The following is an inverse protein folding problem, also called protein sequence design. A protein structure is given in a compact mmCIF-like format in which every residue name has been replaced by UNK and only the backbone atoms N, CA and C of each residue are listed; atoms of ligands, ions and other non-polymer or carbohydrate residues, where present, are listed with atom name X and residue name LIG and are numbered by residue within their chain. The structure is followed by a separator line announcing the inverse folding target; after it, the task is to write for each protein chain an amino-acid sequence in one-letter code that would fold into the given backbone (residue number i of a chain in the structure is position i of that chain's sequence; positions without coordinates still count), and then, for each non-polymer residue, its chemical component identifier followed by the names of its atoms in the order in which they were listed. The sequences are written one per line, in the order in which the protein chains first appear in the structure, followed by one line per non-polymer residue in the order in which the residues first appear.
data_IF_061805767003
#
_entry.id   IF_061805767003
#
_cell.length_a   1.000
_cell.length_b   1.000
_cell.length_c   1.000
_cell.angle_alpha   90.00
_cell.angle_beta   90.00
_cell.angle_gamma   90.00
#
_symmetry.space_group_name_H-M   'P 1'
#
loop_
_entity.id
_entity.type
_entity.pdbx_description
1 polymer ?
#
# COMPACT_ATOMS: atom_id res chain seq x y z
N UNK A 1 -1.80 -5.54 -2.67
CA UNK A 1 -2.31 -4.67 -3.89
C UNK A 1 -1.58 -4.81 -5.20
N UNK A 2 -2.12 -5.19 -5.91
CA UNK A 2 -1.37 -5.25 -7.83
C UNK A 2 -1.65 -4.18 -8.51
N UNK A 3 -1.03 -3.32 -8.82
CA UNK A 3 -1.02 -2.24 -9.79
C UNK A 3 -1.15 -2.48 -10.94
N UNK A 4 -2.04 -1.92 -12.19
CA UNK A 4 -1.40 -1.88 -13.73
C UNK A 4 -1.48 -0.35 -14.09
N UNK A 5 -0.53 0.65 -14.81
CA UNK A 5 -1.23 1.75 -15.14
C UNK A 5 -1.76 1.61 -16.52
N UNK A 6 -3.13 1.98 -16.43
CA UNK A 6 -3.94 2.01 -17.42
C UNK A 6 -3.83 2.60 -18.63
N UNK A 7 -3.81 1.53 -20.17
CA UNK A 7 -3.55 1.78 -21.62
C UNK A 7 -1.70 2.35 -21.65
N UNK A 8 -0.99 2.13 -20.57
CA UNK A 8 0.42 2.13 -20.89
C UNK A 8 1.09 2.22 -21.80
N UNK A 9 0.85 0.66 -23.09
CA UNK A 9 1.17 0.60 -24.05
C UNK A 9 0.70 1.77 -24.76
N UNK A 10 -0.28 2.21 -25.07
CA UNK A 10 -1.01 3.62 -25.82
C UNK A 10 -0.40 4.62 -24.97
N UNK A 11 0.18 4.73 -24.34
CA UNK A 11 1.13 5.98 -23.97
C UNK A 11 2.06 5.75 -24.68
N UNK A 12 3.18 4.54 -24.60
CA UNK A 12 4.19 4.63 -25.36
C UNK A 12 4.28 4.56 -27.14
N UNK A 13 3.18 4.19 -27.32
CA UNK A 13 2.91 3.76 -28.92
C UNK A 13 2.46 5.52 -29.51
N UNK A 14 1.77 6.27 -28.34
CA UNK A 14 1.40 7.67 -28.91
C UNK A 14 2.42 8.84 -28.83
N UNK A 15 3.30 8.38 -27.21
CA UNK A 15 4.25 9.92 -26.93
C UNK A 15 5.57 9.16 -27.15
N UNK A 16 5.92 8.19 -27.28
CA UNK A 16 6.98 7.50 -27.48
C UNK A 16 7.54 6.46 -26.02
N UNK A 17 8.74 6.06 -26.16
CA UNK A 17 9.30 5.08 -24.65
C UNK A 17 9.97 6.44 -23.68
N UNK A 18 10.11 7.12 -23.95
CA UNK A 18 10.71 8.06 -23.07
C UNK A 18 9.72 8.83 -21.94
N UNK A 19 8.64 9.22 -22.84
CA UNK A 19 7.44 9.65 -21.75
C UNK A 19 6.93 8.19 -21.27
N UNK A 20 6.93 7.40 -21.52
CA UNK A 20 6.25 6.04 -20.56
C UNK A 20 7.49 5.65 -19.32
N UNK A 21 8.82 6.38 -19.94
CA UNK A 21 9.87 6.03 -18.30
C UNK A 21 9.17 7.48 -17.77
N UNK A 22 9.13 8.09 -18.39
CA UNK A 22 8.70 9.68 -17.26
C UNK A 22 7.34 9.32 -15.91
N UNK A 23 6.28 8.43 -16.76
CA UNK A 23 5.25 8.06 -16.56
C UNK A 23 5.23 6.92 -15.39
N UNK A 24 5.95 5.90 -15.46
CA UNK A 24 6.73 5.11 -14.60
C UNK A 24 7.16 5.45 -13.14
N UNK A 25 8.14 6.40 -13.77
CA UNK A 25 8.88 7.12 -12.83
C UNK A 25 7.21 8.01 -11.92
N UNK A 26 6.80 8.62 -12.46
CA UNK A 26 6.04 10.19 -11.90
C UNK A 26 4.79 8.87 -11.14
N UNK A 27 4.16 7.98 -11.16
CA UNK A 27 3.88 7.03 -10.98
C UNK A 27 4.06 6.58 -9.52
N UNK A 28 5.54 5.89 -9.57
CA UNK A 28 6.28 5.20 -8.68
C UNK A 28 6.47 6.39 -7.55
N UNK A 29 7.13 7.39 -7.82
CA UNK A 29 6.69 9.09 -6.88
C UNK A 29 5.70 9.34 -6.68
N UNK A 30 4.41 9.71 -7.18
CA UNK A 30 2.97 9.74 -6.51
C UNK A 30 2.93 8.55 -5.52
N UNK A 31 2.95 7.18 -5.67
CA UNK A 31 2.51 6.35 -4.81
C UNK A 31 3.57 6.75 -3.53
N UNK A 32 4.58 6.75 -3.68
CA UNK A 32 5.94 6.71 -2.41
C UNK A 32 5.76 8.10 -1.45
N UNK A 33 4.74 9.02 -2.02
CA UNK A 33 4.29 9.78 -1.34
C UNK A 33 3.80 9.75 -0.07
N UNK A 34 2.65 8.53 -0.22
CA UNK A 34 1.98 8.22 1.11
C UNK A 34 2.34 7.00 1.54
N UNK A 35 3.99 6.51 1.73
CA UNK A 35 4.28 5.61 1.93
C UNK A 35 4.95 5.58 3.48
N UNK A 36 4.36 4.75 4.19
CA UNK A 36 5.30 4.84 5.57
C UNK A 36 5.89 3.06 5.47
N UNK A 37 6.32 2.97 7.02
CA UNK A 37 7.08 1.96 7.16
C UNK A 37 6.72 0.65 7.00
N UNK A 38 5.39 0.59 7.27
CA UNK A 38 4.59 -0.78 7.00
C UNK A 38 4.33 -0.74 5.54
N UNK A 39 4.85 -0.38 4.97
CA UNK A 39 4.61 -0.11 3.14
C UNK A 39 5.52 -0.78 2.36
N UNK A 40 5.52 -1.28 1.28
CA UNK A 40 6.87 -1.71 0.44
C UNK A 40 6.04 -1.95 -0.66
N UNK A 41 6.79 -0.76 -1.95
CA UNK A 41 6.32 -0.51 -3.13
C UNK A 41 7.32 -1.17 -4.37
N UNK A 42 6.99 -1.70 -4.77
CA UNK A 42 8.42 -3.28 -5.98
C UNK A 42 7.75 -2.98 -6.94
N UNK A 43 8.00 -2.90 -8.29
CA UNK A 43 7.81 -2.90 -9.69
C UNK A 43 8.17 -3.98 -10.01
N UNK A 44 7.25 -4.87 -10.46
CA UNK A 44 6.64 -6.12 -10.48
C UNK A 44 7.47 -6.96 -12.18
N UNK A 45 6.53 -5.75 -12.89
CA UNK A 45 7.10 -5.70 -14.67
C UNK A 45 6.98 -4.78 -15.03
N UNK A 46 7.07 -4.47 -16.46
CA UNK A 46 6.19 -3.62 -17.58
C UNK A 46 5.43 -2.06 -16.73
N UNK A 47 4.69 -2.18 -16.52
CA UNK A 47 3.68 -1.30 -15.42
C UNK A 47 3.14 -1.59 -14.96
N UNK A 48 3.81 -2.98 -14.20
CA UNK A 48 3.11 -3.52 -13.04
C UNK A 48 3.87 -3.17 -12.01
N UNK A 49 3.11 -2.82 -10.76
CA UNK A 49 3.48 -2.61 -9.44
C UNK A 49 3.09 -3.39 -8.07
N UNK A 50 3.49 -4.11 -7.36
CA UNK A 50 2.98 -4.13 -6.10
C UNK A 50 3.21 -3.66 -5.01
N UNK A 51 2.11 -3.53 -3.61
CA UNK A 51 2.36 -2.80 -3.01
C UNK A 51 1.87 -3.65 -1.88
N UNK A 52 2.84 -4.03 -0.78
CA UNK A 52 2.37 -5.14 0.11
C UNK A 52 2.04 -3.83 1.25
N UNK A 53 1.00 -4.25 1.99
CA UNK A 53 0.68 -3.62 3.58
C UNK A 53 0.45 -3.93 4.30
N UNK A 54 1.43 -4.00 5.34
CA UNK A 54 1.51 -4.62 6.78
C UNK A 54 0.32 -4.37 7.69
N UNK A 55 -0.37 -5.14 8.24
CA UNK A 55 -1.09 -4.62 9.31
C UNK A 55 -2.20 -4.25 8.94
N UNK A 56 -3.18 -4.34 7.60
CA UNK A 56 -4.30 -3.89 7.00
C UNK A 56 -5.16 -5.53 6.43
N UNK A 57 -6.33 -5.03 6.56
CA UNK A 57 -7.51 -5.99 6.58
C UNK A 57 -7.54 -5.70 5.32
N UNK A 58 -8.39 -6.62 4.12
CA UNK A 58 -8.64 -6.11 2.81
C UNK A 58 -9.80 -4.93 3.15
N UNK A 59 -10.42 -4.54 3.67
CA UNK A 59 -11.11 -3.27 3.88
C UNK A 59 -10.12 -1.72 3.79
N UNK A 60 -9.57 -2.17 4.65
CA UNK A 60 -8.40 -1.05 4.88
C UNK A 60 -7.74 -0.96 3.59
N UNK A 61 -7.08 -2.07 3.14
CA UNK A 61 -6.29 -2.17 2.00
C UNK A 61 -6.56 -1.67 0.53
N UNK A 62 -8.23 -2.12 1.03
CA UNK A 62 -8.87 -1.39 -0.30
C UNK A 62 -9.30 0.29 -0.29
N UNK A 63 -9.46 0.70 0.64
CA UNK A 63 -9.89 2.15 0.47
C UNK A 63 -8.52 3.21 0.84
N UNK A 64 -7.40 2.35 1.25
CA UNK A 64 -5.77 2.96 0.63
C UNK A 64 -5.32 2.52 -0.70
N UNK A 65 -5.92 1.52 -0.92
CA UNK A 65 -5.52 1.55 -2.62
C UNK A 65 -6.42 2.49 -3.40
N UNK A 66 -7.48 2.70 -3.54
CA UNK A 66 -8.41 3.78 -4.27
C UNK A 66 -7.80 5.24 -3.43
N UNK A 67 -7.73 5.71 -2.15
CA UNK A 67 -6.71 6.64 -2.48
C UNK A 67 -5.52 7.16 -2.94
N UNK A 68 -4.74 5.88 -3.42
CA UNK A 68 -3.62 6.11 -3.87
C UNK A 68 -4.07 6.25 -5.67
N UNK A 69 -5.01 5.43 -5.89
CA UNK A 69 -5.19 5.13 -7.31
C UNK A 69 -5.93 7.15 -7.93
N UNK A 70 -6.90 7.30 -6.98
CA UNK A 70 -7.05 8.86 -7.01
C UNK A 70 -6.28 9.86 -7.03
N UNK A 71 -4.98 9.85 -6.23
CA UNK A 71 -3.65 10.79 -6.25
C UNK A 71 -2.82 10.37 -7.37
N UNK A 72 -3.31 9.14 -7.96
CA UNK A 72 -2.51 8.92 -9.62
C UNK A 72 -3.36 9.69 -10.42
N UNK A 73 -4.01 9.55 -10.59
CA UNK A 73 -5.47 10.23 -11.43
C UNK A 73 -5.45 11.82 -11.47
N UNK A 74 -5.24 12.57 -10.13
CA UNK A 74 -5.15 13.84 -9.93
C UNK A 74 -3.60 14.70 -10.36
N UNK A 75 -2.34 13.43 -9.98
CA UNK A 75 -1.18 14.14 -10.18
C UNK A 75 -0.61 14.84 -11.33
N UNK A 76 -1.65 14.85 -12.26
CA UNK A 76 -1.53 15.03 -14.29
C UNK A 76 0.45 14.88 -14.10
N UNK A 77 0.85 13.40 -13.87
CA UNK A 77 2.08 13.14 -14.05
C UNK A 77 2.88 13.37 -15.29
N UNK A 78 2.42 13.17 -16.42
CA UNK A 78 2.76 14.02 -17.43
C UNK A 78 1.71 14.93 -18.20
N UNK A 79 2.45 16.19 -18.22
CA UNK A 79 1.06 16.84 -19.62
C UNK A 79 0.63 16.60 -20.69
N UNK A 80 1.38 15.70 -21.28
CA UNK A 80 0.30 15.34 -22.64
C UNK A 80 0.02 13.67 -22.20
N UNK A 81 -0.14 13.30 -21.35
CA UNK A 81 -1.12 11.83 -21.19
C UNK A 81 -1.55 11.96 -19.60
N UNK A 82 -2.95 11.95 -19.68
CA UNK A 82 -3.62 11.49 -18.44
C UNK A 82 -3.31 9.99 -18.09
N UNK A 83 -2.72 9.94 -17.25
CA UNK A 83 -2.40 8.74 -16.18
C UNK A 83 -3.84 8.29 -15.58
N UNK A 84 -3.84 6.74 -15.36
CA UNK A 84 -5.04 6.17 -14.23
C UNK A 84 -4.42 4.92 -13.97
N UNK A 85 -5.03 4.07 -13.13
CA UNK A 85 -4.20 2.92 -12.83
C UNK A 85 -5.22 2.29 -12.36
N UNK A 86 -5.60 0.73 -12.51
CA UNK A 86 -6.39 -0.43 -12.22
C UNK A 86 -5.80 -0.82 -11.06
N UNK A 87 -6.10 -1.46 -10.33
CA UNK A 87 -5.78 -2.17 -8.95
C UNK A 87 -6.46 -3.60 -8.31
N UNK A 88 -5.79 -4.72 -8.10
CA UNK A 88 -6.54 -5.75 -7.43
C UNK A 88 -5.98 -5.85 -6.00
N UNK A 89 -6.80 -6.25 -4.90
CA UNK A 89 -6.12 -6.29 -3.69
C UNK A 89 -6.54 -7.85 -3.27
N UNK A 90 -5.59 -8.29 -2.47
CA UNK A 90 -5.91 -9.70 -1.88
C UNK A 90 -5.25 -9.66 -0.63
N UNK A 91 -5.59 -10.33 0.34
CA UNK A 91 -5.19 -10.62 1.83
C UNK A 91 -4.17 -11.38 2.14
N UNK A 92 -2.95 -11.65 3.34
CA UNK A 92 -2.64 -12.94 3.15
C UNK A 92 -3.29 -13.58 4.51
N UNK A 93 -3.94 -14.78 4.23
CA UNK A 93 -4.41 -15.31 5.22
C UNK A 93 -3.45 -15.76 6.61
N UNK A 94 -2.47 -15.71 6.50
CA UNK A 94 -1.28 -16.24 7.59
C UNK A 94 -1.47 -17.88 7.50
N UNK A 95 -2.18 -18.74 6.30
CA UNK A 95 -1.86 -20.49 6.83
C UNK A 95 -0.93 -20.99 6.14
N UNK A 96 -0.87 -21.86 6.47
CA UNK A 96 0.73 -22.75 5.37
C UNK A 96 0.21 -23.21 4.06
N UNK A 97 -1.32 -23.44 3.94
CA UNK A 97 -1.83 -23.00 2.11
C UNK A 97 -1.49 -21.72 1.42
N UNK A 98 -1.37 -20.84 2.12
CA UNK A 98 -1.27 -19.36 1.39
C UNK A 98 0.22 -19.01 1.23
N UNK A 99 0.26 -19.76 0.28
CA UNK A 99 2.04 -18.74 -0.22
C UNK A 99 1.88 -17.33 -1.01
N UNK A 100 3.13 -16.74 -0.82
CA UNK A 100 2.78 -15.89 -1.66
C UNK A 100 2.54 -15.59 -2.81
N UNK A 101 2.56 -16.71 -3.97
CA UNK A 101 1.74 -17.46 -5.35
C UNK A 101 0.71 -17.07 -5.45
N UNK A 102 0.25 -17.76 -4.20
CA UNK A 102 -1.41 -17.77 -4.11
C UNK A 102 -1.83 -16.30 -3.92
N UNK A 103 -1.36 -15.78 -2.87
CA UNK A 103 -1.96 -13.99 -2.28
C UNK A 103 -1.77 -12.92 -4.01
N UNK A 104 -0.56 -13.52 -4.61
CA UNK A 104 0.12 -12.60 -6.02
C UNK A 104 -1.46 -12.79 -7.01
N UNK A 105 -1.71 -14.05 -7.02
CA UNK A 105 -2.55 -14.71 -8.17
C UNK A 105 -4.14 -14.64 -7.65
N UNK A 106 -4.10 -14.40 -6.74
CA UNK A 106 -5.43 -13.27 -6.17
C UNK A 106 -5.74 -11.83 -6.76
N UNK A 107 -4.87 -11.23 -6.21
CA UNK A 107 -4.23 -9.99 -6.54
C UNK A 107 -4.92 -9.86 -8.24
N UNK A 108 -3.77 -10.62 -8.90
CA UNK A 108 -4.05 -10.46 -10.59
C UNK A 108 -5.32 -11.02 -10.73
N UNK A 109 -6.29 -12.03 -10.50
CA UNK A 109 -7.96 -12.08 -10.95
C UNK A 109 -8.49 -10.65 -10.67
N UNK A 110 -8.03 -10.20 -9.35
CA UNK A 110 -8.91 -8.42 -9.13
C UNK A 110 -8.66 -7.75 -9.62
N UNK A 111 -7.13 -7.33 -10.41
CA UNK A 111 -7.08 -6.16 -11.20
C UNK A 111 -7.21 -6.62 -12.20
N UNK A 112 -7.94 -7.78 -12.74
CA UNK A 112 -8.18 -8.08 -14.16
C UNK A 112 -9.72 -8.06 -14.21
N UNK A 113 -10.51 -8.00 -13.32
CA UNK A 113 -11.54 -7.70 -12.77
C UNK A 113 -11.81 -6.06 -12.56
N UNK A 114 -11.09 -4.97 -12.21
CA UNK A 114 -11.15 -3.74 -12.60
C UNK A 114 -10.70 -3.40 -13.57
N UNK A 115 -9.86 -3.93 -14.53
CA UNK A 115 -9.58 -3.80 -16.10
C UNK A 115 -10.96 -4.33 -17.06
N UNK A 116 -11.57 -4.85 -16.80
CA UNK A 116 -12.60 -5.41 -17.42
C UNK A 116 -14.11 -4.71 -17.27
N UNK A 117 -14.05 -3.94 -15.71
CA UNK A 117 -14.95 -2.99 -15.27
C UNK A 117 -14.96 -2.00 -15.32
N UNK A 118 -14.16 -1.12 -16.32
CA UNK A 118 -13.74 0.20 -17.17
C UNK A 118 -12.70 0.97 -16.88
N UNK A 119 -11.45 -0.34 -16.01
CA UNK A 119 -10.19 0.34 -15.22
C UNK A 119 -10.71 1.75 -14.49
N UNK A 120 -9.52 2.27 -14.25
CA UNK A 120 -9.25 2.98 -13.16
C UNK A 120 -10.18 3.35 -11.71
N UNK A 121 -10.18 1.95 -11.35
CA UNK A 121 -10.84 1.29 -10.12
C UNK A 121 -10.16 0.25 -9.60
N UNK A 122 -10.10 -0.09 -8.13
CA UNK A 122 -9.91 -0.95 -7.38
C UNK A 122 -10.60 -2.31 -7.26
N UNK A 123 -10.39 -3.29 -7.16
CA UNK A 123 -11.35 -4.76 -6.97
C UNK A 123 -10.74 -5.15 -5.74
N UNK A 124 -11.13 -5.74 -4.54
CA UNK A 124 -10.87 -6.35 -3.69
C UNK A 124 -11.22 -8.07 -4.01
N UNK A 125 -10.18 -8.84 -3.99
CA UNK A 125 -10.90 -10.12 -3.81
C UNK A 125 -12.22 -10.99 -3.23
N UNK A 126 -13.36 -11.43 -3.71
CA UNK A 126 -14.13 -11.87 -3.65
C UNK A 126 -14.27 -12.36 -1.76
N UNK A 127 -14.61 -12.56 -0.66
CA UNK A 127 -14.95 -13.22 0.32
C UNK A 127 -13.65 -13.45 1.13
N UNK A 128 -12.27 -12.23 1.22
CA UNK A 128 -11.75 -12.42 1.97
C UNK A 128 -12.22 -12.70 3.74
N UNK A 129 -12.94 -12.13 4.10
CA UNK A 129 -13.64 -11.63 5.14
C UNK A 129 -14.03 -13.49 5.76
N UNK A 130 -14.40 -14.08 4.55
CA UNK A 130 -14.82 -15.54 5.19
C UNK A 130 -13.36 -16.38 5.60
N UNK A 131 -12.32 -15.89 5.54
CA UNK A 131 -10.64 -16.54 5.57
C UNK A 131 -10.21 -15.87 6.79
N UNK A 132 -10.56 -14.91 6.99
CA UNK A 132 -9.79 -14.29 8.14
C UNK A 132 -9.87 -14.84 9.41
N UNK A 133 -8.72 -15.17 10.02
CA UNK A 133 -9.09 -15.29 11.46
C UNK A 133 -9.97 -14.26 12.30
N UNK A 134 -10.56 -14.60 13.64
CA UNK A 134 -11.51 -13.92 14.38
C UNK A 134 -9.96 -13.06 14.55
N UNK A 135 -10.31 -11.30 14.48
CA UNK A 135 -9.43 -10.27 14.74
C UNK A 135 -9.36 -10.92 16.41
N UNK A 136 -7.37 -10.65 16.51
CA UNK A 136 -7.00 -10.57 17.91
C UNK A 136 -7.77 -9.00 18.25
N UNK A 137 -8.40 -8.94 19.56
CA UNK A 137 -8.08 -7.55 20.61
C UNK A 137 -6.68 -6.42 20.41
N UNK A 138 -7.22 -5.44 19.72
CA UNK A 138 -6.47 -4.82 19.90
C UNK A 138 -5.62 -4.91 20.84
N UNK A 139 -4.49 -5.05 21.72
CA UNK A 139 -3.73 -4.66 22.77
C UNK A 139 -3.81 -2.90 23.51
N UNK A 140 -4.49 -2.90 24.35
CA UNK A 140 -5.19 -1.59 24.87
C UNK A 140 -3.55 -1.37 25.42
N UNK A 141 -2.65 -0.48 24.77
CA UNK A 141 -1.23 -0.07 25.55
C UNK A 141 -1.97 0.68 26.97
N UNK A 142 -1.28 -0.22 28.19
CA UNK A 142 -1.62 0.41 29.16
C UNK A 142 -0.75 1.91 29.01
N UNK A 143 -1.12 2.76 29.10
CA UNK A 143 -0.53 3.97 29.64
C UNK A 143 -0.30 4.11 30.73
N UNK A 144 1.17 3.42 30.88
CA UNK A 144 2.23 3.64 32.06
C UNK A 144 1.65 4.92 32.79
N UNK A 145 0.57 5.18 33.45
CA UNK A 145 0.61 6.52 34.94
C UNK A 145 1.83 6.45 35.07
N UNK A 146 2.26 7.59 34.90
CA UNK A 146 3.64 8.04 35.42
C UNK A 146 3.39 8.37 36.97
N UNK A 147 3.83 7.55 38.02
CA UNK A 147 3.97 8.02 39.32
C UNK A 147 5.24 8.74 39.19
N UNK A 148 5.27 10.22 39.24
CA UNK A 148 5.63 11.01 39.57
C UNK A 148 5.93 11.24 41.00
N UNK A 149 7.22 10.40 41.48
CA UNK A 149 7.96 10.29 42.51
C UNK A 149 8.98 11.26 42.27
N UNK A 150 8.98 12.46 43.07
CA UNK A 150 9.91 13.59 43.38
C UNK A 150 10.96 12.50 44.17
N UNK A 151 12.38 12.76 44.38
CA UNK A 151 13.19 12.14 45.95
C UNK A 151 13.78 13.75 45.84
N UNK A 152 13.39 14.84 46.14
CA UNK A 152 14.14 15.85 46.87
C UNK A 152 14.71 14.92 48.22
N UNK A 153 15.99 15.38 48.60
CA UNK A 153 16.78 15.30 49.60
C UNK A 153 17.59 13.96 49.45
N UNK A 154 18.87 13.91 49.35
CA UNK A 154 20.36 13.79 49.62
C UNK A 154 21.45 14.13 49.00
N UNK A 155 21.72 15.40 48.63
CA UNK A 155 23.45 15.85 48.66
C UNK A 155 23.65 17.13 49.47
N UNK A 156 23.90 16.23 50.55
CA UNK A 156 24.84 16.98 52.06
C UNK A 156 25.87 15.90 52.35
N UNK A 157 27.10 16.13 52.15
CA UNK A 157 28.06 15.54 52.44
C UNK A 157 29.07 14.57 51.73
N UNK A 158 29.89 15.29 51.17
CA UNK A 158 30.98 14.19 49.95
C UNK A 158 31.98 15.61 49.19
N UNK A 159 32.54 16.53 50.28
CA UNK A 159 34.11 17.16 49.60
C UNK A 159 34.12 17.95 50.76
N UNK A 160 35.27 17.03 51.57
CA UNK A 160 35.78 17.01 53.39
C UNK A 160 37.31 15.59 52.79
N UNK A 161 38.27 16.14 52.27
CA UNK A 161 39.28 15.76 52.45
C UNK A 161 40.40 15.29 51.24
#
# INVERSE_FOLDING_TARGET
IMFDIDHFKNINDTYGHDVGDDVLVGFAQTISGFLDRRHILIRWGGEEFILLCLHYDGTEAEAFANTLREAVSEAHIHPSAQVTCSGGVAVWYGTDEDTADHVVKRADIALYQSKENGRNRITCEPDWQAHMPPRRPKRKLQEKQGENGHPEENMKGLWDH
#
